data_IF_372184051956
#
_entry.id   IF_372184051956
#
_cell.length_a   1.000
_cell.length_b   1.000
_cell.length_c   1.000
_cell.angle_alpha   90.00
_cell.angle_beta   90.00
_cell.angle_gamma   90.00
#
_symmetry.space_group_name_H-M   'P 1'
#
loop_
_entity.id
_entity.type
_entity.pdbx_description
1 polymer ?
#
# COMPACT_ATOMS: atom_id res chain seq x y z
N UNK A 1 10.56 25.54 -6.87
CA UNK A 1 8.83 25.98 -7.33
C UNK A 1 7.99 24.59 -6.32
N UNK A 2 8.53 23.11 -7.75
CA UNK A 2 7.54 22.22 -6.94
C UNK A 2 7.87 21.94 -5.50
N UNK A 3 8.93 21.84 -5.14
CA UNK A 3 9.33 21.32 -4.01
C UNK A 3 8.64 22.38 -2.55
N UNK A 4 8.70 23.68 -2.87
CA UNK A 4 8.09 24.56 -2.17
C UNK A 4 6.55 24.43 -2.44
N UNK A 5 5.82 24.14 -3.32
CA UNK A 5 4.62 23.78 -3.52
C UNK A 5 4.27 22.58 -2.61
N UNK A 6 5.05 21.22 -3.13
CA UNK A 6 4.84 20.29 -2.37
C UNK A 6 5.07 20.82 -0.50
N UNK A 7 5.39 20.88 -0.23
CA UNK A 7 5.59 21.07 1.36
C UNK A 7 4.24 22.19 1.79
N UNK A 8 3.92 22.74 0.85
CA UNK A 8 2.60 23.57 1.34
C UNK A 8 1.92 22.63 1.70
N UNK A 9 1.28 22.09 0.48
CA UNK A 9 0.05 20.98 0.36
C UNK A 9 0.20 19.76 1.31
N UNK A 10 0.92 19.34 1.51
CA UNK A 10 1.40 17.98 2.60
C UNK A 10 1.92 18.61 3.50
N UNK A 11 2.11 19.57 3.81
CA UNK A 11 2.67 20.00 5.45
C UNK A 11 3.40 19.06 6.00
N UNK A 12 3.79 18.76 7.27
CA UNK A 12 4.45 17.85 8.38
C UNK A 12 3.55 16.86 8.27
N UNK A 13 4.02 15.47 7.36
CA UNK A 13 3.53 14.03 7.40
C UNK A 13 4.46 14.14 8.94
N UNK A 14 3.81 12.57 9.13
CA UNK A 14 4.43 11.57 10.65
C UNK A 14 4.91 10.15 9.82
N UNK A 15 4.44 9.71 9.23
CA UNK A 15 4.70 8.62 8.42
C UNK A 15 5.05 8.30 7.08
N UNK A 16 4.35 9.10 5.85
CA UNK A 16 4.46 8.48 4.76
C UNK A 16 5.83 9.85 4.56
N UNK A 17 6.50 9.47 3.29
CA UNK A 17 7.75 10.23 2.85
C UNK A 17 7.62 10.14 1.25
N UNK A 18 6.79 10.99 0.82
CA UNK A 18 6.33 11.24 -0.76
C UNK A 18 7.40 12.25 -1.17
N UNK A 19 7.97 11.55 -2.30
CA UNK A 19 9.33 12.34 -3.18
C UNK A 19 8.69 12.66 -4.29
N UNK A 20 9.19 14.12 -4.74
CA UNK A 20 8.81 14.55 -6.37
C UNK A 20 9.94 15.07 -6.80
N UNK A 21 10.12 14.38 -8.22
CA UNK A 21 11.57 14.42 -8.85
C UNK A 21 10.94 15.17 -10.01
N UNK A 22 11.57 16.38 -10.46
CA UNK A 22 11.48 17.09 -11.89
C UNK A 22 12.77 17.02 -13.06
N UNK A 23 12.72 16.10 -13.55
CA UNK A 23 14.15 16.49 -14.64
C UNK A 23 13.49 16.98 -16.15
N UNK A 24 14.62 17.91 -16.13
CA UNK A 24 14.94 18.77 -17.40
C UNK A 24 15.21 17.75 -18.83
N UNK A 25 14.87 17.54 -19.75
CA UNK A 25 15.51 16.97 -20.73
C UNK A 25 15.68 18.27 -22.11
N UNK A 26 16.97 18.32 -22.52
CA UNK A 26 17.01 18.91 -23.79
C UNK A 26 16.12 18.36 -25.12
N UNK A 27 16.16 19.55 -25.89
CA UNK A 27 15.73 18.79 -26.93
C UNK A 27 16.57 17.93 -27.98
N UNK A 28 16.19 16.92 -28.43
CA UNK A 28 16.84 15.53 -29.31
C UNK A 28 16.42 15.51 -30.34
N UNK A 29 16.69 13.93 -30.57
CA UNK A 29 16.30 13.22 -31.74
C UNK A 29 15.63 11.85 -31.33
N UNK A 30 14.15 11.68 -31.58
CA UNK A 30 13.71 10.17 -30.89
C UNK A 30 13.03 9.73 -32.35
N UNK A 31 13.79 8.31 -32.35
CA UNK A 31 13.84 8.19 -33.45
C UNK A 31 13.45 8.36 -34.82
N UNK A 32 14.71 9.45 -35.08
CA UNK A 32 14.23 10.63 -36.15
C UNK A 32 14.17 11.46 -36.56
N UNK A 33 12.67 11.73 -35.23
CA UNK A 33 11.90 13.01 -35.17
C UNK A 33 12.27 13.95 -34.46
N UNK A 34 12.64 15.26 -34.28
CA UNK A 34 12.85 16.31 -33.31
C UNK A 34 12.07 16.59 -32.30
N UNK A 35 12.47 16.46 -30.95
CA UNK A 35 11.45 16.26 -29.94
C UNK A 35 12.41 17.33 -29.00
N UNK A 36 11.32 18.78 -29.16
CA UNK A 36 11.45 19.75 -28.05
C UNK A 36 11.63 19.34 -26.63
N UNK A 37 12.52 20.38 -25.91
CA UNK A 37 12.80 20.18 -24.99
C UNK A 37 11.74 19.86 -23.92
N UNK A 38 11.52 19.12 -22.92
CA UNK A 38 10.73 18.36 -22.31
C UNK A 38 11.07 18.11 -20.70
N UNK A 39 9.99 18.65 -19.92
CA UNK A 39 10.34 18.32 -18.50
C UNK A 39 9.46 16.92 -17.85
N UNK A 40 10.14 16.02 -17.52
CA UNK A 40 9.18 14.41 -16.73
C UNK A 40 8.78 14.97 -15.32
N UNK A 41 8.16 15.30 -14.81
CA UNK A 41 7.43 15.29 -13.21
C UNK A 41 7.30 13.61 -13.31
N UNK A 42 7.89 12.84 -11.70
CA UNK A 42 7.79 11.52 -11.36
C UNK A 42 7.49 11.84 -9.79
N UNK A 43 6.79 10.74 -9.35
CA UNK A 43 6.22 11.10 -7.77
C UNK A 43 6.46 9.96 -7.21
N UNK A 44 6.48 9.28 -5.94
CA UNK A 44 6.38 8.07 -5.72
C UNK A 44 6.64 8.25 -4.26
N UNK A 45 7.01 7.03 -3.26
CA UNK A 45 7.28 7.30 -1.63
C UNK A 45 8.35 6.33 -1.10
N UNK A 46 9.26 6.82 -0.35
CA UNK A 46 9.96 6.28 0.44
C UNK A 46 9.28 5.39 1.70
N UNK A 47 10.12 4.55 1.72
CA UNK A 47 9.39 3.35 2.87
C UNK A 47 9.58 4.07 4.60
N UNK A 48 8.36 4.34 5.38
CA UNK A 48 8.56 4.17 6.26
C UNK A 48 9.34 3.23 7.36
N UNK A 49 9.57 2.12 6.54
CA UNK A 49 10.06 0.76 7.66
C UNK A 49 8.53 -0.12 7.88
N UNK A 50 8.60 -1.16 8.25
CA UNK A 50 8.24 -2.17 8.93
C UNK A 50 6.96 -1.28 10.69
N UNK A 51 5.47 -0.90 10.12
CA UNK A 51 4.95 -0.70 11.75
C UNK A 51 3.95 -1.65 11.85
N UNK A 52 3.70 -2.00 13.41
CA UNK A 52 2.88 -2.52 13.66
C UNK A 52 1.30 -2.02 13.96
N UNK A 53 0.88 -2.69 12.90
CA UNK A 53 -0.93 -1.91 13.21
C UNK A 53 -2.10 -3.49 13.86
N UNK A 54 -1.81 -4.41 13.79
CA UNK A 54 -2.49 -5.50 13.80
C UNK A 54 -3.29 -5.09 15.44
N UNK A 55 -2.64 -4.95 16.58
CA UNK A 55 -3.41 -4.50 18.26
C UNK A 55 -4.61 -3.34 17.67
N UNK A 56 -4.62 -2.58 16.70
CA UNK A 56 -5.50 -1.70 16.91
C UNK A 56 -6.62 -2.24 16.15
N UNK A 57 -6.11 -3.01 14.81
CA UNK A 57 -7.45 -3.18 14.17
C UNK A 57 -8.02 -4.33 14.46
N UNK A 58 -7.42 -5.40 15.72
CA UNK A 58 -8.16 -6.17 16.38
C UNK A 58 -8.39 -5.39 17.31
N UNK A 59 -8.44 -4.49 18.32
CA UNK A 59 -9.15 -3.85 18.78
C UNK A 59 -10.33 -3.08 18.66
N UNK A 60 -10.37 -2.66 17.27
CA UNK A 60 -11.29 -1.90 16.58
C UNK A 60 -12.19 -2.84 16.13
N UNK A 61 -11.85 -3.92 15.39
CA UNK A 61 -13.52 -5.30 15.28
C UNK A 61 -13.55 -6.17 16.48
N UNK A 62 -13.09 -6.16 17.53
CA UNK A 62 -13.45 -6.22 18.90
C UNK A 62 -14.84 -4.81 19.64
N UNK A 63 -14.36 -4.03 18.96
CA UNK A 63 -15.30 -3.04 19.71
C UNK A 63 -16.54 -2.63 18.73
N UNK A 64 -16.15 -2.98 17.33
CA UNK A 64 -17.40 -3.11 16.60
C UNK A 64 -17.63 -3.86 15.15
N UNK A 65 -17.96 -4.74 15.25
CA UNK A 65 -17.34 -5.98 13.95
C UNK A 65 -18.06 -5.56 12.33
N UNK A 66 -16.42 -5.54 11.69
CA UNK A 66 -16.12 -5.10 10.33
C UNK A 66 -15.61 -3.82 10.57
N UNK A 67 -15.51 -3.07 11.99
CA UNK A 67 -14.49 -1.78 11.80
C UNK A 67 -13.02 -2.19 11.48
N UNK A 68 -12.64 -3.07 11.89
CA UNK A 68 -11.16 -2.71 12.14
C UNK A 68 -10.80 -3.63 10.22
N UNK A 69 -11.62 -4.34 9.86
CA UNK A 69 -11.61 -4.37 7.99
C UNK A 69 -12.13 -3.52 7.70
N UNK A 70 -12.97 -2.69 7.76
CA UNK A 70 -13.23 -1.48 7.05
C UNK A 70 -12.09 -0.44 7.49
N UNK A 71 -11.61 -0.49 8.23
CA UNK A 71 -10.53 0.73 8.13
C UNK A 71 -8.96 -0.06 6.97
N UNK A 72 -8.82 -1.22 7.09
CA UNK A 72 -7.72 -2.13 6.45
C UNK A 72 -8.08 -1.99 4.86
N UNK A 73 -9.85 -2.20 4.71
CA UNK A 73 -9.85 -1.82 3.52
C UNK A 73 -10.24 -0.50 2.41
N UNK A 74 -10.32 0.77 3.80
CA UNK A 74 -10.22 1.99 2.69
C UNK A 74 -8.50 1.72 2.68
N UNK A 75 -7.51 1.77 3.33
CA UNK A 75 -6.32 1.60 3.50
C UNK A 75 -5.50 1.37 2.29
N UNK A 76 -6.01 -0.09 2.36
CA UNK A 76 -5.73 -0.19 1.25
C UNK A 76 -6.28 0.22 -0.42
N UNK A 77 -7.32 0.78 -0.55
CA UNK A 77 -8.07 1.11 -1.89
C UNK A 77 -7.60 2.54 -2.20
N UNK A 78 -7.00 3.54 -0.68
CA UNK A 78 -6.79 4.41 -0.77
C UNK A 78 -5.09 4.85 -1.46
N UNK A 79 -4.43 3.99 -0.45
CA UNK A 79 -2.55 4.12 -0.52
C UNK A 79 -2.61 3.00 -1.83
N UNK A 80 -3.53 2.48 -2.60
CA UNK A 80 -3.12 2.12 -3.94
C UNK A 80 -3.46 3.05 -4.91
N UNK A 81 -4.33 4.56 -4.60
CA UNK A 81 -4.18 5.59 -5.36
C UNK A 81 -3.26 6.41 -5.26
N UNK A 82 -2.45 6.45 -4.00
CA UNK A 82 -1.22 7.35 -3.71
C UNK A 82 0.00 7.16 -3.50
N UNK A 83 0.29 6.37 -2.50
CA UNK A 83 1.55 5.67 -1.92
C UNK A 83 1.00 4.60 -1.30
N UNK A 84 1.33 3.16 -2.06
CA UNK A 84 0.70 1.56 -1.78
C UNK A 84 1.58 1.47 -0.94
N UNK A 85 1.32 0.52 0.23
CA UNK A 85 1.72 0.20 1.37
C UNK A 85 1.37 -1.15 1.39
N UNK A 86 2.25 -2.60 2.17
CA UNK A 86 2.17 -3.62 2.25
C UNK A 86 1.05 -4.06 3.49
N UNK A 87 0.04 -4.45 3.16
CA UNK A 87 -0.79 -5.17 4.06
C UNK A 87 -1.00 -6.48 3.61
N UNK A 88 -1.42 -7.27 5.11
CA UNK A 88 -1.37 -8.37 5.16
C UNK A 88 -2.04 -9.51 3.37
N UNK A 89 -3.30 -8.59 2.79
CA UNK A 89 -3.76 -9.02 1.58
C UNK A 89 -2.41 -8.87 0.39
N UNK A 90 -1.89 -7.79 0.58
CA UNK A 90 -0.72 -7.49 -0.51
C UNK A 90 0.41 -8.51 -0.41
N UNK A 91 0.84 -8.58 1.13
CA UNK A 91 1.98 -9.68 1.58
C UNK A 91 1.42 -11.17 1.41
N UNK A 92 0.24 -11.66 1.26
CA UNK A 92 -0.22 -12.89 0.71
C UNK A 92 -0.12 -13.21 -0.97
N UNK A 93 -0.33 -12.05 -1.66
CA UNK A 93 0.00 -11.63 -3.13
C UNK A 93 1.31 -11.92 -3.30
N UNK A 94 2.48 -11.03 -2.42
CA UNK A 94 3.30 -11.94 -2.83
C UNK A 94 4.09 -13.20 -2.36
N UNK A 95 3.50 -13.88 -1.77
CA UNK A 95 4.02 -15.43 -1.26
C UNK A 95 3.38 -15.95 -2.03
N UNK A 96 1.98 -15.39 -2.69
CA UNK A 96 1.22 -16.47 -3.79
C UNK A 96 2.22 -16.08 -5.05
N UNK A 97 3.08 -14.98 -5.89
CA UNK A 97 3.84 -15.11 -6.90
C UNK A 97 5.21 -15.61 -6.37
N UNK A 98 5.88 -15.66 -4.88
CA UNK A 98 7.03 -15.94 -4.78
C UNK A 98 7.04 -17.66 -4.61
N UNK A 99 6.39 -18.26 -3.57
CA UNK A 99 6.29 -19.81 -3.62
C UNK A 99 5.07 -20.44 -4.23
N UNK A 100 4.22 -19.79 -4.58
CA UNK A 100 2.82 -20.65 -4.85
C UNK A 100 2.04 -20.19 -6.96
N UNK A 101 3.03 -20.12 -7.23
CA UNK A 101 3.22 -20.03 -8.59
C UNK A 101 2.10 -19.49 -8.88
N UNK A 102 1.26 -18.15 -8.21
CA UNK A 102 0.66 -17.27 -8.67
C UNK A 102 -0.75 -17.81 -7.78
N UNK A 103 -1.15 -18.86 -7.48
CA UNK A 103 -2.14 -19.63 -7.24
C UNK A 103 -2.18 -19.23 -5.53
N UNK A 104 -3.57 -19.34 -4.83
CA UNK A 104 -4.08 -19.18 -3.83
C UNK A 104 -3.44 -19.77 -1.96
N UNK A 105 -2.33 -21.22 -2.31
CA UNK A 105 -1.82 -21.52 -1.56
C UNK A 105 -0.49 -22.68 -2.12
N UNK A 106 0.28 -23.31 -1.48
CA UNK A 106 1.02 -23.93 -2.16
C UNK A 106 0.87 -25.77 -3.00
N UNK A 107 -0.02 -25.83 -2.88
CA UNK A 107 -0.28 -27.32 -3.25
C UNK A 107 0.10 -27.70 -5.15
N UNK A 108 0.09 -26.37 -5.57
CA UNK A 108 0.61 -26.47 -7.16
C UNK A 108 1.97 -26.54 -6.99
N UNK A 109 2.38 -26.07 -6.04
CA UNK A 109 4.32 -25.99 -6.14
C UNK A 109 4.66 -27.03 -5.50
N UNK A 110 4.16 -28.06 -4.75
CA UNK A 110 4.16 -29.29 -4.44
C UNK A 110 3.81 -30.19 -4.98
N UNK A 111 3.44 -30.19 -6.18
CA UNK A 111 2.41 -31.20 -7.47
C UNK A 111 3.71 -31.06 -7.98
N UNK A 112 4.34 -30.15 -8.82
CA UNK A 112 5.38 -30.00 -9.62
C UNK A 112 6.56 -30.26 -9.01
N UNK A 113 7.28 -29.81 -7.79
CA UNK A 113 8.34 -30.14 -7.22
C UNK A 113 8.66 -31.45 -6.74
N UNK A 114 7.24 -32.48 -6.26
CA UNK A 114 7.49 -33.48 -5.65
C UNK A 114 6.71 -34.39 -5.73
N UNK A 115 5.82 -34.39 -6.95
CA UNK A 115 4.81 -35.41 -7.71
C UNK A 115 4.23 -36.05 -6.24
N UNK A 116 3.89 -37.07 -6.55
CA UNK A 116 3.24 -38.08 -5.35
C UNK A 116 4.36 -38.71 -4.23
N UNK A 117 5.42 -38.06 -3.99
CA UNK A 117 6.40 -38.54 -3.22
C UNK A 117 6.44 -37.84 -1.49
N UNK A 118 5.58 -38.76 -0.69
CA UNK A 118 4.50 -37.63 0.81
C UNK A 118 6.01 -37.25 1.68
N UNK A 119 7.04 -37.84 1.42
CA UNK A 119 7.81 -37.75 2.40
C UNK A 119 9.13 -36.15 1.85
N UNK A 120 9.21 -36.00 0.37
CA UNK A 120 9.77 -34.59 -0.08
C UNK A 120 8.71 -33.67 0.34
N UNK A 121 7.25 -34.09 -0.13
CA UNK A 121 6.23 -33.04 -0.16
C UNK A 121 6.20 -32.71 1.44
N UNK A 122 6.48 -33.33 2.49
CA UNK A 122 6.25 -32.81 4.05
C UNK A 122 8.13 -31.86 3.77
N UNK A 123 8.97 -32.69 3.70
CA UNK A 123 9.89 -31.93 3.44
C UNK A 123 10.23 -30.41 3.17
N UNK A 124 9.32 -30.10 1.48
CA UNK A 124 8.86 -28.84 1.25
C UNK A 124 8.27 -28.11 1.84
N UNK A 125 7.18 -28.60 2.08
CA UNK A 125 6.32 -27.75 3.32
C UNK A 125 6.59 -27.18 4.57
N UNK A 126 7.67 -28.08 5.22
CA UNK A 126 8.60 -27.80 6.49
C UNK A 126 9.80 -26.80 6.22
N UNK A 127 9.70 -26.43 5.52
CA UNK A 127 11.15 -25.14 4.45
C UNK A 127 10.30 -24.08 3.77
N UNK A 128 8.73 -24.02 3.31
CA UNK A 128 8.35 -22.74 2.18
C UNK A 128 7.37 -21.91 3.32
N UNK A 129 7.14 -21.17 2.61
CA UNK A 129 5.82 -20.41 2.97
C UNK A 129 4.74 -20.55 3.11
N UNK A 130 4.02 -21.08 3.82
CA UNK A 130 2.73 -22.01 3.51
C UNK A 130 1.26 -21.16 3.74
N UNK A 131 -0.03 -21.61 2.88
CA UNK A 131 -1.14 -20.44 3.37
C UNK A 131 -1.40 -20.47 5.03
N UNK A 132 -1.12 -22.30 5.26
CA UNK A 132 -1.30 -22.38 6.76
C UNK A 132 -0.51 -21.07 8.00
N UNK A 133 0.42 -20.69 7.57
CA UNK A 133 1.45 -19.46 8.17
C UNK A 133 0.27 -18.41 8.31
N UNK A 134 -0.01 -18.06 7.01
CA UNK A 134 -0.97 -16.84 7.08
C UNK A 134 -2.28 -16.84 7.76
N UNK A 135 -3.17 -18.22 7.96
CA UNK A 135 -3.87 -18.41 8.74
C UNK A 135 -3.63 -18.40 10.10
N UNK A 136 -2.31 -18.79 10.38
CA UNK A 136 -1.88 -18.82 11.84
C UNK A 136 -1.56 -17.16 12.31
N UNK A 137 -1.20 -16.59 11.27
CA UNK A 137 -0.80 -15.20 11.80
C UNK A 137 -1.11 -13.97 11.58
N UNK A 138 -2.41 -14.03 10.79
CA UNK A 138 -3.24 -13.26 10.56
C UNK A 138 -4.77 -13.95 10.73
N UNK A 139 -5.90 -13.32 11.39
CA UNK A 139 -6.88 -13.12 11.36
C UNK A 139 -8.25 -13.24 9.85
N UNK A 140 -8.69 -14.44 9.74
CA UNK A 140 -9.16 -14.75 8.04
C UNK A 140 -10.03 -13.32 7.48
N UNK A 141 -10.09 -11.94 8.41
CA UNK A 141 -10.68 -10.41 7.52
C UNK A 141 -9.74 -9.93 6.87
N UNK A 142 -8.60 -10.09 7.72
CA UNK A 142 -7.56 -9.57 7.62
C UNK A 142 -7.00 -9.79 6.03
N UNK A 143 -6.90 -10.71 5.38
CA UNK A 143 -6.21 -11.27 4.14
C UNK A 143 -7.05 -11.29 3.26
N UNK A 144 -7.95 -9.83 3.44
CA UNK A 144 -8.91 -9.85 2.04
C UNK A 144 -10.59 -10.40 2.33
N UNK A 145 -10.82 -10.35 0.74
CA UNK A 145 -12.51 -10.79 0.96
C UNK A 145 -13.50 -9.97 0.75
N UNK A 146 -14.79 -10.34 0.41
CA UNK A 146 -15.80 -9.11 0.24
C UNK A 146 -16.74 -9.05 1.64
N UNK A 147 -16.65 -8.71 2.68
CA UNK A 147 -16.93 -8.05 3.22
C UNK A 147 -17.46 -6.72 3.10
N UNK A 148 -18.69 -6.85 3.62
CA UNK A 148 -19.34 -4.78 3.27
C UNK A 148 -18.72 -3.68 4.42
N UNK A 149 -17.89 -3.25 4.06
CA UNK A 149 -18.01 -2.07 4.83
C UNK A 149 -18.59 -1.31 5.77
N UNK A 150 -18.39 -0.65 6.90
CA UNK A 150 -19.15 0.27 7.78
C UNK A 150 -19.93 1.61 6.99
N UNK A 151 -20.88 1.51 7.47
CA UNK A 151 -21.95 2.74 6.40
C UNK A 151 -21.33 4.19 7.24
N UNK A 152 -21.20 5.27 6.94
CA UNK A 152 -20.79 6.35 6.70
C UNK A 152 -21.57 6.86 8.17
N UNK A 153 -23.07 6.53 8.22
CA UNK A 153 -23.68 7.25 9.33
C UNK A 153 -23.42 6.23 10.91
N UNK A 154 -22.78 4.64 11.14
CA UNK A 154 -22.67 3.76 11.74
C UNK A 154 -21.17 4.99 12.45
N UNK A 155 -20.23 4.96 10.98
CA UNK A 155 -19.04 5.56 11.99
C UNK A 155 -19.42 6.85 12.44
N UNK A 156 -19.83 7.95 11.93
CA UNK A 156 -20.38 9.16 12.62
C UNK A 156 -20.96 9.20 14.09
N UNK A 157 -21.60 7.88 14.27
CA UNK A 157 -22.01 7.41 15.65
C UNK A 157 -21.37 6.63 16.72
N UNK A 158 -20.57 6.09 15.94
CA UNK A 158 -19.10 5.81 16.66
C UNK A 158 -18.32 6.69 17.10
N UNK A 159 -18.05 7.81 16.28
CA UNK A 159 -16.82 8.94 16.85
C UNK A 159 -17.59 10.18 17.86
N UNK A 160 -18.96 10.01 17.23
CA UNK A 160 -19.80 10.62 18.37
C UNK A 160 -20.16 9.89 20.40
N UNK A 161 -20.41 8.67 19.71
CA UNK A 161 -20.76 8.05 21.29
C UNK A 161 -19.41 6.94 21.82
N UNK A 162 -18.73 7.30 21.39
CA UNK A 162 -17.28 6.20 22.07
C UNK A 162 -16.35 6.89 23.19
N UNK A 163 -16.73 6.67 24.34
CA UNK A 163 -15.25 7.12 25.40
C UNK A 163 -13.85 7.10 25.20
N UNK A 164 -13.66 6.00 24.49
CA UNK A 164 -12.74 5.74 23.78
C UNK A 164 -12.02 6.96 22.85
N UNK A 165 -11.30 7.84 22.62
CA UNK A 165 -10.66 8.62 22.13
C UNK A 165 -9.76 8.17 20.86
N UNK A 166 -8.83 6.94 21.15
CA UNK A 166 -8.40 6.35 20.14
C UNK A 166 -9.15 5.86 18.94
N UNK A 167 -9.88 4.98 19.37
CA UNK A 167 -11.35 4.92 18.67
C UNK A 167 -11.87 5.96 17.47
N UNK A 168 -12.22 6.79 18.45
CA UNK A 168 -12.95 8.47 17.56
C UNK A 168 -11.71 8.79 16.70
N UNK A 169 -10.83 8.94 16.71
CA UNK A 169 -9.55 9.42 16.51
C UNK A 169 -9.32 8.55 14.80
N UNK A 170 -8.97 7.50 15.31
CA UNK A 170 -9.22 6.21 13.92
C UNK A 170 -10.53 6.73 12.78
N UNK A 171 -11.31 6.42 13.76
CA UNK A 171 -12.80 6.88 13.15
C UNK A 171 -13.22 8.42 12.42
N UNK A 172 -12.09 9.25 12.85
CA UNK A 172 -12.40 10.90 12.58
C UNK A 172 -11.13 10.92 11.03
N UNK A 173 -10.08 10.18 11.41
CA UNK A 173 -9.30 9.79 10.04
C UNK A 173 -9.38 9.15 9.14
N UNK A 174 -10.18 8.17 9.64
CA UNK A 174 -11.15 7.26 8.63
C UNK A 174 -11.90 7.63 7.45
N UNK A 175 -12.75 8.36 8.23
CA UNK A 175 -14.30 9.48 7.02
C UNK A 175 -13.20 10.44 6.79
N UNK A 176 -11.94 11.26 7.25
CA UNK A 176 -10.97 12.01 6.09
C UNK A 176 -10.46 11.78 5.61
N UNK A 177 -9.61 10.15 5.12
CA UNK A 177 -9.52 9.97 3.95
C UNK A 177 -10.98 8.95 3.08
N UNK A 178 -11.73 8.77 3.29
CA UNK A 178 -12.90 8.02 2.66
C UNK A 178 -14.02 9.62 1.75
N UNK A 179 -13.29 10.98 2.47
CA UNK A 179 -13.83 12.33 1.74
C UNK A 179 -13.42 12.48 0.43
N UNK A 180 -12.47 12.27 0.29
CA UNK A 180 -11.10 11.95 -0.66
C UNK A 180 -11.20 11.59 -1.88
N UNK A 181 -12.18 11.66 -2.99
CA UNK A 181 -12.49 10.71 -4.44
C UNK A 181 -10.97 10.83 -4.84
N UNK A 182 -10.46 10.21 -5.54
CA UNK A 182 -9.52 9.70 -6.40
C UNK A 182 -9.60 9.14 -7.56
N UNK A 183 -9.72 9.04 -8.85
CA UNK A 183 -9.68 8.67 -9.89
C UNK A 183 -8.85 7.15 -9.43
N UNK A 184 -9.55 6.36 -10.28
CA UNK A 184 -8.68 4.65 -10.34
C UNK A 184 -7.59 5.04 -10.83
N UNK A 185 -6.89 4.05 -10.28
CA UNK A 185 -5.19 3.95 -10.58
C UNK A 185 -5.10 2.68 -11.60
N UNK A 186 -5.09 2.82 -12.58
CA UNK A 186 -4.68 1.52 -13.26
C UNK A 186 -3.78 1.39 -13.43
N UNK A 187 -3.16 -0.08 -12.70
CA UNK A 187 -1.25 0.18 -13.24
C UNK A 187 -1.30 -1.28 -14.38
N UNK A 188 -2.23 -1.52 -14.64
CA UNK A 188 -2.23 -2.61 -15.72
C UNK A 188 -0.98 -1.80 -17.15
N UNK A 189 -1.02 -0.94 -17.07
CA UNK A 189 -0.72 0.11 -18.31
C UNK A 189 0.98 0.08 -18.15
N UNK A 190 1.26 -0.67 -16.97
CA UNK A 190 2.73 -0.46 -16.91
C UNK A 190 3.32 -2.08 -16.78
N UNK A 191 4.61 -2.34 -17.43
CA UNK A 191 5.15 -3.45 -17.56
C UNK A 191 5.37 -3.68 -16.30
N UNK A 192 5.68 -4.81 -15.97
CA UNK A 192 6.30 -5.31 -14.56
C UNK A 192 5.40 -5.54 -13.04
N UNK A 193 6.17 -5.56 -12.07
CA UNK A 193 5.47 -5.40 -11.04
C UNK A 193 5.92 -4.31 -10.42
N UNK A 194 4.76 -3.27 -9.57
CA UNK A 194 4.65 -2.68 -8.70
C UNK A 194 5.99 -3.06 -7.42
N UNK A 195 7.31 -2.28 -7.21
CA UNK A 195 8.14 -2.48 -5.67
C UNK A 195 7.98 -1.30 -5.22
N UNK A 196 7.53 0.05 -5.71
CA UNK A 196 7.45 1.46 -4.99
C UNK A 196 6.70 1.30 -3.71
N UNK A 197 6.91 0.36 -3.11
CA UNK A 197 5.99 0.39 -1.85
C UNK A 197 6.58 1.56 -0.12
N UNK A 198 5.53 1.87 0.01
CA UNK A 198 5.95 3.25 1.16
C UNK A 198 5.77 2.77 2.30
N UNK A 199 5.58 1.62 2.58
CA UNK A 199 5.77 0.56 4.24
C UNK A 199 4.94 -0.50 4.40
N UNK A 200 5.31 -0.64 5.64
CA UNK A 200 4.74 -2.03 5.69
C UNK A 200 4.05 -2.26 7.35
N UNK A 201 2.58 -2.73 7.05
CA UNK A 201 1.60 -3.13 8.16
C UNK A 201 1.39 -4.18 8.30
N UNK A 202 2.86 -4.17 9.87
CA UNK A 202 2.75 -6.14 9.74
C UNK A 202 1.61 -6.03 11.38
N UNK A 203 1.05 -7.34 11.38
CA UNK A 203 0.64 -7.95 12.44
C UNK A 203 1.13 -7.81 13.84
N UNK A 204 2.22 -8.28 13.56
CA UNK A 204 2.60 -8.11 15.28
C UNK A 204 4.24 -7.41 15.38
N UNK A 205 4.77 -7.36 16.54
CA UNK A 205 6.23 -6.99 16.45
C UNK A 205 7.24 -7.54 15.99
N UNK A 206 6.78 -9.15 16.10
CA UNK A 206 7.85 -9.95 15.94
C UNK A 206 7.05 -10.79 14.95
N UNK A 207 6.26 -10.00 13.81
CA UNK A 207 5.92 -10.55 12.24
C UNK A 207 6.69 -10.87 11.51
N UNK A 208 7.56 -12.50 11.49
CA UNK A 208 8.58 -13.10 10.72
C UNK A 208 8.06 -13.36 9.61
N UNK A 209 6.99 -14.27 9.73
CA UNK A 209 6.52 -14.33 8.18
C UNK A 209 6.35 -13.23 7.05
N UNK A 210 5.69 -11.90 7.54
CA UNK A 210 5.83 -10.36 6.53
C UNK A 210 7.07 -9.93 6.18
N UNK A 211 8.11 -10.26 7.58
CA UNK A 211 9.41 -9.91 6.93
C UNK A 211 10.12 -10.76 6.15
N UNK A 212 9.99 -12.14 6.19
CA UNK A 212 10.48 -13.00 5.08
C UNK A 212 9.83 -12.92 3.64
N UNK A 213 8.63 -12.91 3.49
CA UNK A 213 7.91 -13.20 2.12
C UNK A 213 8.47 -12.07 1.69
N UNK A 214 8.65 -10.70 2.06
CA UNK A 214 9.32 -9.58 1.58
C UNK A 214 10.62 -9.85 0.93
N UNK A 215 11.42 -10.01 1.72
CA UNK A 215 12.89 -10.33 1.42
C UNK A 215 12.71 -11.05 0.31
N UNK A 216 12.15 -12.10 -0.05
CA UNK A 216 12.20 -13.36 -0.37
C UNK A 216 11.59 -12.88 -2.04
N UNK A 217 10.34 -11.92 -1.95
CA UNK A 217 9.67 -11.52 -3.15
C UNK A 217 10.45 -10.22 -3.61
N UNK A 218 11.36 -9.17 -2.85
CA UNK A 218 11.87 -8.23 -3.31
C UNK A 218 13.30 -8.85 -4.47
N UNK A 219 13.79 -10.15 -3.80
CA UNK A 219 15.29 -10.70 -4.42
C UNK A 219 14.45 -11.56 -5.42
N UNK A 220 13.60 -12.18 -6.17
CA UNK A 220 12.92 -12.77 -7.05
C UNK A 220 12.69 -11.51 -8.07
N UNK A 221 11.97 -10.56 -8.08
CA UNK A 221 12.01 -9.26 -8.97
C UNK A 221 13.07 -8.55 -8.86
N UNK A 222 14.11 -8.64 -8.16
CA UNK A 222 15.28 -8.06 -8.56
C UNK A 222 16.34 -9.11 -9.39
N UNK A 223 15.60 -10.31 -9.36
CA UNK A 223 16.48 -11.30 -10.86
C UNK A 223 15.65 -11.06 -12.23
N UNK A 224 14.12 -11.08 -11.53
CA UNK A 224 13.40 -10.69 -13.26
C UNK A 224 13.88 -9.87 -13.61
N UNK A 225 14.12 -8.71 -13.30
CA UNK A 225 14.04 -7.24 -13.45
C UNK A 225 12.90 -6.19 -14.26
N UNK A 226 11.68 -7.29 -13.88
CA UNK A 226 10.49 -6.56 -14.66
C UNK A 226 10.00 -6.09 -13.47
N UNK A 227 9.95 -4.70 -12.87
CA UNK A 227 9.75 -4.08 -12.28
C UNK A 227 9.85 -2.43 -12.11
N UNK A 228 8.67 -1.80 -11.52
CA UNK A 228 8.51 -0.37 -11.77
C UNK A 228 8.47 -0.04 -9.98
N UNK A 229 9.15 1.18 -9.63
CA UNK A 229 9.31 2.27 -8.70
C UNK A 229 8.52 3.01 -7.87
N UNK A 230 7.90 4.10 -9.34
CA UNK A 230 7.40 5.29 -9.03
C UNK A 230 6.19 5.23 -9.11
N UNK A 231 5.03 6.58 -8.84
CA UNK A 231 3.52 5.77 -8.26
C UNK A 231 3.12 6.59 -9.51
N UNK A 232 4.11 7.47 -10.30
CA UNK A 232 3.22 8.24 -11.80
C UNK A 232 4.44 8.70 -12.08
N UNK A 233 4.42 9.47 -13.29
CA UNK A 233 4.91 10.00 -14.20
C UNK A 233 4.38 10.95 -15.39
N UNK A 234 4.42 12.25 -15.20
CA UNK A 234 3.98 13.10 -16.60
C UNK A 234 5.46 13.62 -17.50
N UNK A 235 5.34 13.52 -18.67
CA UNK A 235 6.05 14.14 -19.48
C UNK A 235 5.07 15.30 -19.97
N UNK A 236 6.28 16.40 -19.97
CA UNK A 236 5.41 17.76 -20.20
C UNK A 236 6.60 18.35 -21.30
N UNK A 237 5.97 19.51 -22.51
CA UNK A 237 6.99 20.05 -23.72
C UNK A 237 7.06 21.30 -22.01
N UNK A 238 8.23 21.97 -22.24
CA UNK A 238 9.05 23.20 -21.65
C UNK A 238 8.01 23.98 -21.75
N UNK A 239 7.12 24.33 -23.22
CA UNK A 239 6.37 25.59 -23.46
C UNK A 239 4.71 24.98 -22.86
N UNK A 240 4.58 24.13 -22.27
CA UNK A 240 3.40 23.73 -22.46
C UNK A 240 3.12 24.23 -20.40
N UNK A 241 2.52 25.08 -20.26
CA UNK A 241 2.28 25.79 -19.23
C UNK A 241 1.32 25.55 -18.49
N UNK A 242 0.12 25.00 -19.35
CA UNK A 242 -1.25 24.65 -19.21
C UNK A 242 -1.75 23.39 -18.49
N UNK A 243 -0.28 22.53 -18.97
CA UNK A 243 -0.32 21.11 -18.74
C UNK A 243 0.29 20.83 -17.23
N UNK A 244 1.23 21.41 -17.03
CA UNK A 244 1.65 21.62 -15.92
C UNK A 244 1.08 22.19 -14.72
N UNK A 245 0.39 23.67 -14.90
CA UNK A 245 -1.16 24.28 -14.57
C UNK A 245 -1.96 23.42 -13.95
N UNK A 246 -2.38 21.85 -14.59
CA UNK A 246 -3.29 21.42 -14.38
C UNK A 246 -2.89 19.78 -13.96
N UNK A 247 -1.81 19.76 -13.98
CA UNK A 247 -1.43 18.63 -13.07
C UNK A 247 -1.02 19.19 -11.77
N UNK A 248 -0.99 20.40 -11.68
CA UNK A 248 -0.66 20.85 -10.29
C UNK A 248 -1.85 20.81 -9.53
N UNK A 249 -3.29 21.00 -10.24
CA UNK A 249 -4.37 21.14 -9.54
C UNK A 249 -4.80 19.68 -9.68
N UNK A 250 -4.34 18.67 -10.07
CA UNK A 250 -4.93 17.52 -10.44
C UNK A 250 -4.04 17.02 -8.97
N UNK A 251 -2.95 17.00 -8.96
CA UNK A 251 -2.16 16.52 -7.25
C UNK A 251 -2.58 17.17 -6.10
N UNK A 252 -3.34 18.38 -6.04
CA UNK A 252 -4.12 18.78 -4.98
C UNK A 252 -5.09 17.85 -3.77
N UNK A 253 -6.09 16.97 -4.64
CA UNK A 253 -6.86 15.84 -4.14
C UNK A 253 -5.56 14.63 -3.75
N UNK A 254 -4.47 14.17 -4.36
CA UNK A 254 -3.97 13.47 -4.18
C UNK A 254 -3.11 13.91 -2.79
N UNK A 255 -2.97 15.30 -3.17
CA UNK A 255 -1.96 15.31 -1.53
C UNK A 255 -2.82 15.60 -0.36
N UNK A 256 -4.14 15.51 -0.39
CA UNK A 256 -5.25 15.74 0.59
C UNK A 256 -5.33 14.24 0.91
N UNK A 257 -5.51 13.42 0.24
CA UNK A 257 -5.27 11.88 0.45
C UNK A 257 -4.28 11.18 1.19
N UNK A 258 -3.30 11.78 0.68
CA UNK A 258 -1.78 11.22 1.23
C UNK A 258 -1.70 11.93 2.54
N UNK A 259 -2.27 13.13 3.19
CA UNK A 259 -1.97 13.53 4.30
C UNK A 259 -3.19 12.53 5.16
N UNK A 260 -4.62 12.45 4.61
CA UNK A 260 -5.30 12.01 5.66
C UNK A 260 -5.11 10.73 6.18
N UNK A 261 -4.26 9.70 5.00
CA UNK A 261 -4.04 8.47 4.67
C UNK A 261 -2.82 8.35 6.22
N UNK A 262 -1.70 9.41 5.77
CA UNK A 262 -0.76 9.84 6.65
C UNK A 262 -1.21 9.58 8.51
N UNK A 263 -2.38 10.48 8.12
CA UNK A 263 -2.65 10.09 10.34
C UNK A 263 -3.66 9.07 10.40
N UNK A 264 -4.12 8.55 9.65
CA UNK A 264 -4.63 7.14 9.60
C UNK A 264 -3.70 6.27 10.19
N UNK A 265 -2.61 5.51 9.16
CA UNK A 265 -1.84 5.04 9.49
C UNK A 265 -0.67 5.51 11.15
N UNK A 266 -0.77 6.78 11.46
CA UNK A 266 -0.19 7.01 12.43
C UNK A 266 -0.61 6.51 13.67
N UNK A 267 -2.17 6.60 13.57
CA UNK A 267 -3.28 6.54 14.52
C UNK A 267 -3.60 4.75 15.09
N UNK A 268 -2.50 4.36 13.88
CA UNK A 268 -3.18 2.50 13.72
C UNK A 268 -1.40 2.30 14.76
N UNK A 269 -0.46 2.53 14.30
CA UNK A 269 0.60 1.83 14.56
C UNK A 269 1.49 3.23 15.69
N UNK A 270 0.82 4.00 16.37
CA UNK A 270 1.82 4.83 17.48
C UNK A 270 0.38 4.83 18.45
N UNK A 271 -0.63 4.91 18.35
CA UNK A 271 -1.43 4.27 19.19
C UNK A 271 -0.79 3.20 20.42
N UNK A 272 -1.43 3.73 21.57
CA UNK A 272 -1.34 2.59 22.87
C UNK A 272 -2.72 1.45 22.30
N UNK A 273 -2.45 0.52 21.71
CA UNK A 273 -3.30 -0.30 21.89
C UNK A 273 -2.95 -1.71 22.25
N UNK A 274 -2.17 -1.53 23.52
CA UNK A 274 -1.89 -2.59 24.51
C UNK A 274 -3.39 -2.71 25.30
N UNK A 275 -4.00 -3.60 25.07
CA UNK A 275 -5.32 -4.80 25.68
C UNK A 275 -5.08 -4.02 27.43
N UNK A 276 -5.49 -3.10 27.74
CA UNK A 276 -6.18 -3.24 29.42
C UNK A 276 -6.98 -4.54 29.81
#
# INVERSE_FOLDING_TARGET
MLEGWVRRELGALRMLRPYFAMNLREAGSDAGHAVGPSCTIEWGGESFGVRCAGPALEFLERHQPRLGRTVLHVLERQAFRTLPIYTPAIVMECASDAYWYGESDEDMALEEACGDDADERKAMRDTMVTRAMFDGTFPRWALGGRSRPVGRRTLQRIAESTSDRRIANVVESLMSVRAVDLPEYDWSFREGRFVGFSGVLAWGREDELTTRVLDDYEQMISESGDYFETCGELTIAVEDHETLARWFDAMRPWCRATRALDGLIWQLCEGDWSAK
#
